data_IF_536402066435
#
_entry.id   IF_536402066435
#
_cell.length_a   1.000
_cell.length_b   1.000
_cell.length_c   1.000
_cell.angle_alpha   90.00
_cell.angle_beta   90.00
_cell.angle_gamma   90.00
#
_symmetry.space_group_name_H-M   'P 1'
#
loop_
_entity.id
_entity.type
_entity.pdbx_description
1 polymer ?
#
# COMPACT_ATOMS: atom_id res chain seq x y z
N UNK A 1 1.73 13.39 20.36
CA UNK A 1 1.57 12.94 18.85
C UNK A 1 0.23 12.31 18.29
N UNK A 2 -0.54 12.10 17.71
CA UNK A 2 -1.46 11.27 17.24
C UNK A 2 -0.43 9.90 16.59
N UNK A 3 -1.23 8.84 16.86
CA UNK A 3 -0.56 7.74 16.35
C UNK A 3 -0.66 7.54 15.06
N UNK A 4 0.83 7.05 13.97
CA UNK A 4 0.20 6.94 12.60
C UNK A 4 -0.47 5.94 12.31
N UNK A 5 -0.59 6.46 11.15
CA UNK A 5 -1.80 4.65 10.67
C UNK A 5 -1.37 3.46 10.40
N UNK A 6 -1.15 2.45 10.73
CA UNK A 6 -0.71 1.12 9.59
C UNK A 6 -1.04 0.98 8.48
N UNK A 7 -0.37 1.08 7.61
CA UNK A 7 -0.50 0.74 6.38
C UNK A 7 0.29 -0.63 5.81
N UNK A 8 0.19 -1.08 4.30
CA UNK A 8 0.81 -2.08 4.10
C UNK A 8 1.46 -1.64 2.54
N UNK A 9 2.46 -2.08 1.85
CA UNK A 9 2.94 -1.70 0.46
C UNK A 9 2.45 -3.07 -0.53
N UNK A 10 1.96 -2.34 -1.98
CA UNK A 10 1.85 -3.63 -2.79
C UNK A 10 1.55 -5.12 -2.65
N UNK A 11 3.12 -5.71 -3.20
CA UNK A 11 2.59 -7.43 -3.41
C UNK A 11 2.73 -8.06 -2.21
N UNK A 12 1.93 -8.94 -2.14
CA UNK A 12 1.94 -9.80 -1.47
C UNK A 12 2.61 -11.57 -1.79
N UNK A 13 3.08 -12.77 -1.26
CA UNK A 13 3.35 -13.69 -1.37
C UNK A 13 1.67 -14.60 -2.43
N UNK A 14 2.20 -15.18 -3.10
CA UNK A 14 0.92 -15.94 -3.36
C UNK A 14 0.82 -17.54 -2.87
N UNK A 15 -0.45 -18.06 -2.64
CA UNK A 15 -0.71 -19.33 -2.11
C UNK A 15 0.18 -20.07 -2.12
N UNK A 16 0.38 -20.89 -1.79
CA UNK A 16 1.53 -22.30 -2.07
C UNK A 16 0.50 -23.19 -3.43
N UNK A 17 1.10 -23.61 -3.74
CA UNK A 17 0.29 -24.33 -5.37
C UNK A 17 0.19 -23.44 -6.25
N UNK A 18 0.50 -22.13 -6.13
CA UNK A 18 -0.29 -21.15 -6.68
C UNK A 18 0.94 -21.12 -8.19
N UNK A 19 0.32 -20.94 -9.54
CA UNK A 19 1.54 -20.47 -10.04
C UNK A 19 1.54 -19.20 -10.90
N UNK A 20 3.00 -18.41 -11.02
CA UNK A 20 2.49 -17.26 -12.40
C UNK A 20 1.68 -17.44 -13.49
N UNK A 21 1.99 -18.76 -13.98
CA UNK A 21 1.50 -18.91 -15.61
C UNK A 21 -0.40 -19.20 -15.11
N UNK A 22 -0.78 -19.35 -14.13
CA UNK A 22 -2.09 -19.98 -14.02
C UNK A 22 -2.51 -18.70 -13.08
N UNK A 23 -1.61 -17.70 -12.97
CA UNK A 23 -2.34 -16.64 -12.24
C UNK A 23 -2.70 -15.60 -13.74
N UNK A 24 -1.92 -15.68 -14.69
CA UNK A 24 -1.82 -14.82 -15.55
C UNK A 24 -2.87 -14.84 -16.59
N UNK A 25 -3.01 -16.54 -16.76
CA UNK A 25 -4.45 -16.94 -17.38
C UNK A 25 -6.03 -16.42 -16.05
N UNK A 26 -5.70 -16.60 -14.90
CA UNK A 26 -6.68 -16.31 -14.16
C UNK A 26 -7.03 -14.75 -14.11
N UNK A 27 -5.89 -13.80 -14.61
CA UNK A 27 -6.51 -12.74 -14.40
C UNK A 27 -6.80 -12.23 -15.72
N UNK A 28 -6.88 -13.07 -17.14
CA UNK A 28 -7.22 -12.83 -18.36
C UNK A 28 -8.56 -12.89 -18.55
N UNK A 29 -9.18 -13.58 -17.61
CA UNK A 29 -10.52 -14.37 -17.38
C UNK A 29 -10.95 -14.13 -15.85
N UNK A 30 -10.84 -13.02 -14.95
CA UNK A 30 -11.22 -12.62 -14.19
C UNK A 30 -12.48 -12.22 -13.92
N UNK A 31 -13.25 -12.01 -14.61
CA UNK A 31 -14.59 -11.29 -14.43
C UNK A 31 -15.27 -13.03 -13.75
N UNK A 32 -14.76 -14.31 -14.81
CA UNK A 32 -15.88 -15.74 -14.28
C UNK A 32 -14.99 -16.52 -13.31
N UNK A 33 -13.58 -15.94 -12.68
CA UNK A 33 -12.67 -16.43 -11.99
C UNK A 33 -13.00 -16.48 -10.51
N UNK A 34 -13.48 -17.35 -9.85
CA UNK A 34 -14.12 -17.60 -8.29
C UNK A 34 -12.82 -17.72 -7.55
N UNK A 35 -11.78 -18.61 -8.32
CA UNK A 35 -10.74 -19.14 -7.15
C UNK A 35 -9.27 -17.88 -7.55
N UNK A 36 -9.75 -17.49 -8.34
CA UNK A 36 -8.84 -15.80 -8.60
C UNK A 36 -9.31 -14.75 -7.40
N UNK A 37 -10.39 -14.89 -6.75
CA UNK A 37 -11.26 -13.64 -6.10
C UNK A 37 -11.10 -14.37 -4.89
N UNK A 38 -11.27 -15.64 -4.28
CA UNK A 38 -11.17 -16.38 -2.94
C UNK A 38 -9.50 -16.24 -2.63
N UNK A 39 -8.65 -16.37 -3.54
CA UNK A 39 -7.42 -16.21 -3.16
C UNK A 39 -7.08 -14.41 -3.00
N UNK A 40 -7.40 -13.85 -3.68
CA UNK A 40 -7.43 -12.38 -2.73
C UNK A 40 -8.01 -11.64 -1.78
N UNK A 41 -9.44 -12.39 -1.56
CA UNK A 41 -10.04 -12.25 0.16
C UNK A 41 -9.08 -13.10 0.82
N UNK A 42 -8.63 -14.37 0.53
CA UNK A 42 -8.05 -14.85 1.78
C UNK A 42 -6.45 -13.86 2.19
N UNK A 43 -5.66 -13.63 1.03
CA UNK A 43 -4.74 -12.45 1.28
C UNK A 43 -5.20 -11.54 2.23
N UNK A 44 -6.13 -10.96 1.96
CA UNK A 44 -7.03 -9.67 1.99
C UNK A 44 -7.49 -9.99 3.97
N UNK A 45 -7.71 -10.97 4.19
CA UNK A 45 -8.33 -11.47 5.52
C UNK A 45 -7.14 -11.72 6.40
N UNK A 46 -5.96 -12.28 6.09
CA UNK A 46 -4.39 -12.22 6.67
C UNK A 46 -4.09 -10.64 7.07
N UNK A 47 -4.27 -10.07 5.84
CA UNK A 47 -3.15 -8.77 6.18
C UNK A 47 -4.55 -7.93 7.19
N UNK A 48 -5.72 -8.12 7.18
CA UNK A 48 -6.84 -7.25 8.35
C UNK A 48 -6.51 -8.23 9.89
N UNK A 49 -6.32 -9.19 9.26
CA UNK A 49 -6.39 -10.50 10.93
C UNK A 49 -4.83 -10.04 11.48
N UNK A 50 -4.15 -10.05 10.77
CA UNK A 50 -2.55 -8.78 11.65
C UNK A 50 -2.70 -8.28 11.85
N UNK A 51 -3.52 -6.95 11.48
CA UNK A 51 -3.85 -5.83 12.31
C UNK A 51 -3.72 -4.30 11.17
N UNK A 52 -3.32 -4.80 9.84
CA UNK A 52 -3.22 -3.40 9.08
C UNK A 52 -4.67 -2.63 9.25
N UNK A 53 -4.38 -1.44 9.06
CA UNK A 53 -5.60 -0.50 9.31
C UNK A 53 -5.96 -0.10 8.09
N UNK A 54 -5.18 0.24 7.29
CA UNK A 54 -5.42 0.72 5.78
C UNK A 54 -5.06 -0.54 4.89
N UNK A 55 -5.15 -1.95 4.75
CA UNK A 55 -4.66 -2.74 3.75
C UNK A 55 -4.91 -2.40 2.17
N UNK A 56 -3.11 -2.59 1.44
CA UNK A 56 -3.33 -2.29 0.08
C UNK A 56 -3.73 -3.69 0.00
N UNK A 57 -4.70 -3.64 -1.40
CA UNK A 57 -4.77 -5.16 -2.12
C UNK A 57 -3.88 -5.97 -2.38
N UNK A 58 -4.22 -7.61 -2.26
CA UNK A 58 -2.35 -7.64 -3.11
C UNK A 58 -2.14 -7.99 -4.42
N UNK A 59 -0.87 -7.24 -4.35
CA UNK A 59 -0.68 -7.25 -5.88
C UNK A 59 -0.29 -8.21 -6.40
N UNK A 60 -0.60 -9.48 -6.89
CA UNK A 60 -0.04 -10.71 -7.52
C UNK A 60 0.45 -10.44 -8.74
N UNK A 61 0.13 -9.38 -9.38
CA UNK A 61 0.49 -9.37 -10.96
C UNK A 61 1.79 -8.47 -11.05
N UNK A 62 2.10 -8.77 -12.04
CA UNK A 62 4.04 -7.73 -11.94
C UNK A 62 3.38 -6.27 -12.07
N UNK A 63 3.93 -5.53 -11.11
CA UNK A 63 3.81 -4.13 -11.10
C UNK A 63 3.91 -2.98 -12.33
N UNK A 64 4.98 -3.36 -13.70
CA UNK A 64 4.72 -3.21 -14.50
C UNK A 64 4.10 -3.36 -15.61
N UNK A 65 3.83 -4.56 -15.61
CA UNK A 65 2.99 -5.27 -16.95
C UNK A 65 1.86 -5.29 -16.50
N UNK A 66 1.31 -4.68 -15.41
CA UNK A 66 0.04 -4.73 -15.34
C UNK A 66 -0.95 -3.09 -15.52
N UNK A 67 0.34 -2.65 -15.90
CA UNK A 67 -0.52 -0.97 -15.94
C UNK A 67 0.60 -0.61 -17.15
N UNK A 68 1.22 -1.41 -17.71
CA UNK A 68 1.59 -0.88 -19.55
C UNK A 68 0.83 -2.04 -19.86
N UNK A 69 0.71 -2.87 -20.15
CA UNK A 69 -0.07 -3.83 -21.12
C UNK A 69 -1.43 -3.20 -21.87
N UNK A 70 -2.32 -2.46 -20.77
CA UNK A 70 -3.50 -1.90 -21.38
C UNK A 70 -2.92 -0.49 -21.83
N UNK A 71 -1.80 -0.07 -21.50
CA UNK A 71 -1.61 1.15 -22.16
C UNK A 71 -0.53 1.46 -23.36
N UNK A 72 -0.22 0.02 -23.83
CA UNK A 72 0.25 -0.38 -24.97
C UNK A 72 -0.31 -1.15 -25.85
N UNK A 73 -1.55 -1.16 -25.60
CA UNK A 73 -2.74 -2.03 -26.37
C UNK A 73 -3.82 -0.92 -27.42
N UNK A 74 -3.14 -0.82 -28.58
CA UNK A 74 -4.30 -0.19 -29.52
C UNK A 74 -5.43 0.36 -28.77
N UNK A 75 -6.33 -1.45 -29.04
CA UNK A 75 -7.57 -1.61 -28.90
C UNK A 75 -8.06 -0.87 -27.30
N UNK A 76 -6.97 -0.78 -26.68
CA UNK A 76 -7.65 -0.34 -25.07
C UNK A 76 -7.32 1.33 -24.94
N UNK A 77 -6.64 1.68 -26.02
CA UNK A 77 -5.87 3.59 -25.90
C UNK A 77 -7.20 4.05 -26.92
N UNK A 78 -7.41 5.44 -26.14
CA UNK A 78 -8.43 6.52 -27.14
C UNK A 78 -6.91 7.28 -27.97
N UNK A 79 -5.59 7.48 -27.52
CA UNK A 79 -4.55 8.05 -28.03
C UNK A 79 -3.34 7.12 -28.00
N UNK A 80 -2.38 7.43 -28.42
CA UNK A 80 -0.99 6.65 -28.18
C UNK A 80 -0.44 6.61 -26.76
N UNK A 81 -0.40 5.85 -25.63
CA UNK A 81 -0.43 5.28 -24.42
C UNK A 81 -1.28 6.49 -23.76
N UNK A 82 -2.57 6.72 -24.14
CA UNK A 82 -3.80 7.07 -23.49
C UNK A 82 -4.64 6.17 -23.30
N UNK A 83 -4.77 4.99 -22.17
CA UNK A 83 -5.76 4.21 -22.05
C UNK A 83 -7.13 4.65 -21.91
N UNK A 84 -8.10 4.28 -22.55
CA UNK A 84 -9.77 4.42 -22.32
C UNK A 84 -9.91 4.30 -20.95
N UNK A 85 -10.96 5.17 -20.43
CA UNK A 85 -11.24 4.90 -18.92
C UNK A 85 -12.26 4.11 -18.67
N UNK A 86 -12.79 3.46 -19.28
CA UNK A 86 -13.30 1.92 -19.07
C UNK A 86 -12.50 0.99 -19.27
N UNK A 87 -11.32 1.18 -19.83
CA UNK A 87 -10.20 0.00 -19.80
C UNK A 87 -9.21 -0.13 -18.51
N UNK A 88 -9.16 1.51 -17.75
CA UNK A 88 -7.86 1.39 -16.57
C UNK A 88 -8.85 0.71 -15.39
N UNK A 89 -8.73 -0.43 -15.38
CA UNK A 89 -9.43 -1.14 -13.99
C UNK A 89 -8.82 -2.00 -13.41
N UNK A 90 -8.51 -1.96 -12.16
CA UNK A 90 -8.19 -2.71 -11.19
C UNK A 90 -8.85 -3.96 -10.88
N UNK A 91 -9.08 -5.12 -11.34
CA UNK A 91 -9.65 -5.92 -11.39
C UNK A 91 -9.97 -6.74 -10.28
N UNK A 92 -9.00 -6.71 -9.31
CA UNK A 92 -8.47 -7.21 -7.90
C UNK A 92 -9.82 -6.36 -6.64
N UNK A 93 -10.28 -5.26 -7.27
CA UNK A 93 -11.20 -4.05 -6.66
C UNK A 93 -12.48 -5.46 -6.37
N UNK A 94 -12.60 -5.25 -7.86
CA UNK A 94 -14.15 -6.52 -7.90
C UNK A 94 -14.48 -7.53 -6.38
N UNK A 95 -13.15 -8.29 -6.57
CA UNK A 95 -13.05 -9.28 -5.33
C UNK A 95 -13.07 -8.61 -4.35
N UNK A 96 -13.03 -7.38 -3.89
CA UNK A 96 -13.23 -6.95 -2.13
C UNK A 96 -14.88 -6.85 -2.24
N UNK A 97 -15.22 -6.46 -2.86
CA UNK A 97 -16.71 -5.80 -2.37
C UNK A 97 -17.59 -7.15 -1.71
N UNK A 98 -17.04 -8.23 -1.94
CA UNK A 98 -17.78 -8.87 -0.83
C UNK A 98 -16.82 -9.05 0.05
N UNK A 99 -15.86 -8.95 0.24
CA UNK A 99 -15.09 -9.05 1.22
C UNK A 99 -15.24 -8.18 1.81
N UNK A 100 -15.79 -6.51 1.48
CA UNK A 100 -15.99 -5.49 2.73
C UNK A 100 -17.13 -5.67 3.10
N UNK A 101 -17.99 -6.41 2.49
CA UNK A 101 -19.39 -6.66 3.08
C UNK A 101 -19.65 -7.92 4.24
N UNK A 102 -18.66 -8.61 3.98
CA UNK A 102 -18.26 -9.38 5.62
C UNK A 102 -17.50 -8.72 6.65
N UNK A 103 -16.68 -7.84 6.40
CA UNK A 103 -15.86 -7.11 7.21
C UNK A 103 -16.63 -6.49 8.07
N UNK A 104 -17.92 -5.47 7.32
CA UNK A 104 -19.11 -4.70 8.05
C UNK A 104 -20.15 -6.04 8.76
N UNK A 105 -20.42 -6.88 8.48
CA UNK A 105 -21.15 -7.43 9.34
C UNK A 105 -20.38 -8.17 10.23
N UNK A 106 -19.04 -8.01 10.39
CA UNK A 106 -18.58 -9.08 11.92
C UNK A 106 -18.04 -7.74 12.61
N UNK A 107 -17.94 -6.49 12.31
CA UNK A 107 -17.90 -5.38 13.41
C UNK A 107 -18.91 -4.86 13.49
N UNK A 108 -20.10 -5.24 12.88
CA UNK A 108 -21.72 -4.13 12.80
C UNK A 108 -22.02 -5.22 13.87
N UNK A 109 -21.93 -6.29 14.37
CA UNK A 109 -22.50 -7.56 14.81
C UNK A 109 -21.74 -7.65 16.07
N UNK A 110 -20.81 -7.44 16.53
CA UNK A 110 -20.63 -6.90 17.78
C UNK A 110 -21.08 -6.03 18.87
N UNK A 111 -22.10 -5.78 18.68
CA UNK A 111 -22.78 -4.73 19.85
C UNK A 111 -24.28 -5.26 20.15
N UNK A 112 -24.48 -6.31 19.68
CA UNK A 112 -26.08 -7.26 20.21
C UNK A 112 -26.13 -8.35 21.32
N UNK A 113 -25.16 -8.99 21.96
CA UNK A 113 -25.03 -9.76 23.32
C UNK A 113 -24.51 -8.89 24.46
N UNK A 114 -25.11 -8.32 25.27
CA UNK A 114 -25.27 -8.02 26.55
C UNK A 114 -26.20 -8.39 26.85
N UNK A 115 -26.37 -9.84 28.00
CA UNK A 115 -27.59 -10.11 28.59
C UNK A 115 -28.42 -9.56 29.28
N UNK A 116 -29.76 -9.74 28.95
CA UNK A 116 -31.07 -9.35 29.30
C UNK A 116 -30.35 -8.97 31.30
N UNK A 117 -30.85 -7.39 31.12
CA UNK A 117 -31.57 -7.13 32.56
C UNK A 117 -32.57 -6.96 32.27
N UNK A 118 -33.92 -7.47 33.00
CA UNK A 118 -34.82 -7.41 33.14
C UNK A 118 -35.54 -6.35 34.18
N UNK A 119 -35.87 -5.07 33.30
CA UNK A 119 -35.92 -3.87 33.94
C UNK A 119 -37.54 -3.37 33.50
N UNK A 120 -38.78 -3.77 34.00
CA UNK A 120 -40.16 -3.37 33.56
C UNK A 120 -39.88 -1.85 34.47
N UNK A 121 -40.36 -0.73 32.92
CA UNK A 121 -40.80 0.55 33.10
C UNK A 121 -41.43 0.88 31.40
N UNK A 122 -42.16 1.65 32.17
CA UNK A 122 -43.60 2.09 30.49
C UNK A 122 -43.08 3.07 30.28
N UNK A 123 -43.31 3.39 28.60
CA UNK A 123 -43.74 4.22 27.77
C UNK A 123 -42.59 5.03 27.19
N UNK A 124 -42.58 5.01 26.31
CA UNK A 124 -41.53 5.89 24.94
C UNK A 124 -41.76 5.76 23.80
N UNK A 125 -42.90 6.12 23.24
CA UNK A 125 -42.84 6.24 21.21
C UNK A 125 -41.77 6.83 21.07
N UNK A 126 -40.20 6.48 20.46
CA UNK A 126 -39.74 7.51 19.60
C UNK A 126 -38.95 6.71 18.29
N UNK A 127 -39.46 6.73 17.30
CA UNK A 127 -39.21 6.54 15.99
C UNK A 127 -37.67 6.74 15.68
N UNK A 128 -36.60 6.12 16.09
CA UNK A 128 -35.03 6.42 15.95
C UNK A 128 -34.73 5.46 15.12
N UNK A 129 -35.35 4.96 13.52
CA UNK A 129 -34.42 4.21 12.64
C UNK A 129 -32.94 4.50 12.78
N UNK A 130 -31.83 4.74 13.88
CA UNK A 130 -30.63 4.34 13.65
C UNK A 130 -29.99 3.33 13.44
N UNK A 131 -29.86 2.61 12.75
CA UNK A 131 -29.27 1.68 12.12
C UNK A 131 -27.75 1.79 12.45
N UNK A 132 -26.87 1.98 13.09
CA UNK A 132 -25.56 2.03 12.68
C UNK A 132 -24.58 1.24 11.78
N UNK A 133 -24.10 2.43 10.86
CA UNK A 133 -24.11 2.07 9.74
C UNK A 133 -22.72 1.30 10.12
N UNK A 134 -22.23 0.12 10.19
CA UNK A 134 -20.69 -0.56 10.65
C UNK A 134 -19.78 -0.02 9.56
N UNK A 135 -18.27 -0.40 11.14
CA UNK A 135 -17.30 0.25 10.11
C UNK A 135 -17.06 0.20 8.74
N UNK A 136 -17.08 1.14 7.50
CA UNK A 136 -16.16 0.14 6.26
C UNK A 136 -14.95 0.61 6.20
N UNK A 137 -14.47 -1.12 5.80
CA UNK A 137 -12.43 -1.35 5.75
C UNK A 137 -12.54 -0.10 4.76
N UNK A 138 -11.21 0.29 5.16
CA UNK A 138 -10.66 1.39 4.42
C UNK A 138 -9.39 0.13 3.67
N UNK A 139 -9.21 1.19 2.63
CA UNK A 139 -8.19 0.52 1.71
C UNK A 139 -7.21 1.69 1.00
N UNK A 140 -6.00 0.92 1.37
CA UNK A 140 -5.02 1.22 0.03
C UNK A 140 -4.71 1.09 -1.22
N UNK A 141 -4.70 2.12 -2.40
CA UNK A 141 -4.52 1.38 -3.56
C UNK A 141 -2.87 1.67 -4.09
N UNK A 142 -2.16 1.03 -4.49
CA UNK A 142 -0.88 1.35 -5.53
C UNK A 142 -1.59 0.89 -7.00
N UNK A 143 -0.62 2.00 -7.46
CA UNK A 143 -0.67 1.97 -8.51
C UNK A 143 0.88 2.34 -8.94
N UNK A 144 1.68 2.09 -10.17
CA UNK A 144 2.94 2.54 -10.84
C UNK A 144 2.75 3.37 -11.19
N UNK A 145 3.94 4.45 -10.83
CA UNK A 145 4.06 5.60 -11.10
C UNK A 145 4.35 6.06 -12.83
N UNK A 146 4.23 7.29 -13.05
CA UNK A 146 4.14 7.38 -14.34
C UNK A 146 6.06 7.43 -14.66
N UNK A 147 6.76 8.11 -13.88
CA UNK A 147 8.03 7.94 -14.59
C UNK A 147 8.75 6.22 -14.07
N UNK A 148 8.08 5.37 -13.53
CA UNK A 148 8.57 3.78 -13.37
C UNK A 148 8.19 3.40 -14.67
N UNK A 149 6.88 3.86 -15.27
CA UNK A 149 6.72 3.03 -16.38
C UNK A 149 7.05 3.68 -17.31
N UNK A 150 7.50 4.88 -17.96
CA UNK A 150 8.32 5.36 -18.83
C UNK A 150 9.55 5.21 -19.08
N UNK A 151 9.87 5.10 -18.15
CA UNK A 151 11.49 4.18 -18.28
C UNK A 151 11.39 2.64 -18.00
N UNK A 152 10.40 1.86 -17.83
CA UNK A 152 10.36 1.06 -18.08
C UNK A 152 10.38 0.25 -19.66
N UNK A 153 9.77 1.36 -20.36
CA UNK A 153 9.35 0.99 -21.89
C UNK A 153 9.79 1.65 -22.30
N UNK A 154 10.84 3.22 -22.03
CA UNK A 154 11.50 3.81 -23.36
C UNK A 154 12.44 4.30 -22.58
N UNK A 155 14.01 4.09 -23.59
CA UNK A 155 15.00 4.74 -22.84
C UNK A 155 14.89 6.13 -23.13
N UNK A 156 15.86 7.07 -22.49
CA UNK A 156 15.81 8.64 -22.06
C UNK A 156 16.82 9.25 -23.98
N UNK A 157 16.38 10.46 -24.17
CA UNK A 157 15.80 11.23 -23.45
C UNK A 157 14.32 11.43 -23.12
N UNK A 158 13.86 12.11 -22.01
CA UNK A 158 12.28 12.35 -21.78
C UNK A 158 11.66 12.83 -22.56
N UNK A 159 10.63 12.41 -23.65
CA UNK A 159 9.41 12.78 -24.53
C UNK A 159 8.02 13.09 -23.69
N UNK A 160 7.81 14.71 -22.96
CA UNK A 160 7.00 14.85 -22.26
C UNK A 160 5.21 14.57 -22.76
N UNK A 161 5.21 14.73 -24.24
CA UNK A 161 4.09 14.04 -24.66
C UNK A 161 3.50 12.65 -24.30
N UNK A 162 4.46 12.05 -24.35
CA UNK A 162 4.85 10.46 -24.30
C UNK A 162 4.48 10.44 -22.95
N UNK A 163 5.31 10.94 -21.86
CA UNK A 163 5.30 10.90 -20.57
C UNK A 163 3.97 11.42 -19.77
N UNK A 164 3.47 12.79 -20.50
CA UNK A 164 2.08 13.14 -20.19
C UNK A 164 0.88 11.99 -20.06
N UNK A 165 0.96 11.15 -21.62
CA UNK A 165 -0.25 10.77 -21.89
C UNK A 165 -0.06 9.32 -21.14
N UNK A 166 1.17 8.76 -20.51
CA UNK A 166 1.17 7.73 -19.61
C UNK A 166 0.57 8.53 -17.91
N UNK A 167 1.22 9.10 -18.01
CA UNK A 167 0.34 10.24 -16.43
C UNK A 167 -0.87 10.21 -16.50
N UNK A 168 -1.26 10.32 -17.49
CA UNK A 168 -2.75 10.25 -17.78
C UNK A 168 -3.57 9.02 -17.33
N UNK A 169 -3.01 8.79 -18.41
CA UNK A 169 -3.62 6.82 -18.19
C UNK A 169 -3.15 6.35 -16.77
N UNK A 170 -2.43 6.53 -16.34
CA UNK A 170 -1.77 6.54 -14.52
C UNK A 170 -3.37 6.96 -13.89
N UNK A 171 -3.37 8.70 -13.67
CA UNK A 171 -4.56 9.12 -13.21
C UNK A 171 -6.01 8.74 -13.88
N UNK A 172 -6.39 7.65 -14.58
CA UNK A 172 -7.74 6.82 -14.80
C UNK A 172 -7.44 5.71 -14.38
N UNK A 173 -6.29 5.13 -14.02
CA UNK A 173 -6.56 3.73 -13.01
C UNK A 173 -7.01 4.58 -12.08
N UNK A 174 -6.49 5.32 -10.93
CA UNK A 174 -6.61 5.98 -9.70
C UNK A 174 -7.93 6.79 -9.62
N UNK A 175 -8.83 6.88 -10.92
CA UNK A 175 -9.61 7.72 -10.80
C UNK A 175 -10.96 6.56 -10.42
N UNK A 176 -10.52 5.30 -11.23
CA UNK A 176 -11.35 4.44 -11.58
C UNK A 176 -12.00 3.81 -10.32
N UNK A 177 -10.53 3.61 -9.46
CA UNK A 177 -10.52 2.95 -8.03
C UNK A 177 -10.78 3.92 -6.98
N UNK A 178 -11.04 4.81 -6.82
CA UNK A 178 -11.43 5.80 -6.21
C UNK A 178 -13.02 6.00 -6.30
N UNK A 179 -13.21 6.19 -7.88
CA UNK A 179 -15.11 6.59 -8.13
C UNK A 179 -15.17 5.19 -7.69
N UNK A 180 -14.80 3.90 -8.35
CA UNK A 180 -15.80 2.48 -8.16
C UNK A 180 -15.96 2.82 -6.54
N UNK A 181 -15.30 3.11 -5.83
CA UNK A 181 -15.78 3.34 -4.32
C UNK A 181 -17.04 4.19 -4.05
N UNK A 182 -17.08 5.11 -4.68
CA UNK A 182 -18.15 6.14 -4.83
C UNK A 182 -19.64 5.97 -5.36
N UNK A 183 -19.55 5.77 -7.12
CA UNK A 183 -20.52 5.90 -7.80
C UNK A 183 -20.85 4.57 -7.90
N UNK A 184 -21.83 4.47 -8.19
CA UNK A 184 -23.22 3.30 -8.78
C UNK A 184 -24.27 2.92 -7.48
N UNK A 185 -25.21 2.70 -8.50
CA UNK A 185 -26.51 2.06 -7.98
C UNK A 185 -26.48 1.28 -6.66
N UNK A 186 -25.37 0.49 -6.27
CA UNK A 186 -24.93 -0.04 -5.25
C UNK A 186 -23.52 0.45 -4.75
N UNK A 187 -23.43 1.51 -3.79
CA UNK A 187 -22.54 2.00 -2.64
C UNK A 187 -21.44 0.50 -2.37
N UNK A 188 -20.40 0.99 -3.15
CA UNK A 188 -19.24 -0.23 -2.35
C UNK A 188 -19.26 0.10 -1.04
N UNK A 189 -18.88 -1.31 -0.54
CA UNK A 189 -18.56 -1.26 0.99
C UNK A 189 -17.47 -1.09 1.87
N UNK A 190 -16.44 -0.93 0.81
CA UNK A 190 -14.98 -0.20 1.44
C UNK A 190 -14.70 1.09 0.97
N UNK A 191 -14.34 1.76 1.40
CA UNK A 191 -13.63 3.61 1.20
C UNK A 191 -12.10 2.71 1.20
N UNK A 192 -11.65 4.31 -0.03
CA UNK A 192 -10.25 4.20 -0.21
C UNK A 192 -10.06 5.63 -0.12
N UNK A 193 -9.13 5.28 1.19
CA UNK A 193 -8.71 6.50 2.47
C UNK A 193 -7.19 6.77 1.73
N UNK A 194 -6.71 5.52 0.86
CA UNK A 194 -5.24 6.41 0.80
C UNK A 194 -4.98 5.64 -1.23
N UNK A 195 -4.52 6.33 -1.77
CA UNK A 195 -3.98 6.14 -2.90
C UNK A 195 -2.73 6.34 -3.13
N UNK A 196 -1.27 5.15 -3.52
CA UNK A 196 -0.07 5.25 -3.65
C UNK A 196 0.70 5.18 -4.57
N UNK A 197 1.06 6.30 -5.28
CA UNK A 197 1.83 6.64 -6.75
C UNK A 197 3.25 5.70 -6.73
N UNK A 198 3.55 4.20 -7.13
CA UNK A 198 4.71 3.66 -6.75
C UNK A 198 5.74 4.42 -7.43
N UNK A 199 7.12 5.23 -7.43
CA UNK A 199 7.83 5.07 -7.98
C UNK A 199 9.47 4.42 -7.50
N UNK A 200 10.10 3.61 -7.86
CA UNK A 200 10.62 2.94 -6.63
C UNK A 200 12.26 2.89 -7.42
N UNK A 201 12.21 3.48 -8.54
CA UNK A 201 13.62 3.70 -9.74
C UNK A 201 14.00 5.18 -9.62
N UNK A 202 12.98 6.44 -9.11
CA UNK A 202 13.83 7.55 -8.50
C UNK A 202 14.69 7.71 -7.44
N UNK A 203 15.87 8.14 -8.17
CA UNK A 203 16.37 8.30 -7.01
C UNK A 203 17.53 7.30 -7.09
N UNK A 204 17.40 5.91 -7.86
CA UNK A 204 18.16 4.49 -7.89
C UNK A 204 18.74 4.78 -9.43
N UNK A 205 17.45 4.81 -10.39
CA UNK A 205 18.48 4.48 -11.77
C UNK A 205 18.72 5.95 -12.70
N UNK A 206 20.35 5.60 -12.82
CA UNK A 206 21.00 6.19 -13.09
C UNK A 206 20.50 7.23 -14.54
N UNK A 207 19.62 6.45 -15.20
CA UNK A 207 18.79 7.29 -16.22
C UNK A 207 17.85 7.82 -15.89
N UNK A 208 17.30 8.13 -14.85
CA UNK A 208 16.26 9.33 -14.82
C UNK A 208 17.05 10.36 -13.67
N UNK A 209 17.04 10.99 -14.54
CA UNK A 209 17.93 12.69 -14.17
C UNK A 209 16.79 13.72 -14.11
N UNK A 210 15.72 13.16 -12.90
CA UNK A 210 15.21 14.44 -12.70
C UNK A 210 15.37 15.57 -12.10
N UNK A 211 16.56 16.01 -11.72
CA UNK A 211 17.03 17.47 -12.07
C UNK A 211 16.70 18.19 -13.68
N UNK A 212 17.02 17.31 -14.42
CA UNK A 212 17.16 18.06 -15.81
C UNK A 212 15.82 18.02 -16.57
N UNK A 213 14.89 17.08 -16.06
CA UNK A 213 13.47 16.63 -16.40
C UNK A 213 12.57 16.93 -15.18
N UNK A 214 13.02 17.95 -14.41
CA UNK A 214 12.21 17.96 -13.19
C UNK A 214 10.74 18.32 -13.66
N UNK A 215 10.77 19.61 -14.83
CA UNK A 215 9.05 20.11 -14.67
C UNK A 215 8.20 19.28 -15.06
N UNK A 216 8.68 18.36 -16.33
CA UNK A 216 7.93 17.40 -16.46
C UNK A 216 7.69 15.68 -15.58
N UNK A 217 8.36 15.44 -14.62
CA UNK A 217 8.14 14.83 -13.66
C UNK A 217 7.28 15.11 -12.66
N UNK A 218 7.57 16.70 -12.47
CA UNK A 218 6.59 17.14 -11.17
C UNK A 218 5.23 17.26 -12.00
N UNK A 219 5.29 17.62 -13.21
CA UNK A 219 3.68 17.29 -14.08
C UNK A 219 3.21 16.30 -14.47
N UNK A 220 4.07 15.01 -14.53
CA UNK A 220 3.70 13.42 -14.72
C UNK A 220 2.75 13.15 -13.33
N UNK A 221 3.47 13.24 -12.13
CA UNK A 221 3.23 12.84 -10.99
C UNK A 221 1.63 13.74 -10.57
N UNK A 222 1.77 15.25 -10.59
CA UNK A 222 0.55 16.02 -11.09
C UNK A 222 -0.63 15.51 -11.22
N UNK A 223 -0.39 15.46 -12.78
CA UNK A 223 -1.76 14.23 -13.67
C UNK A 223 -1.79 13.29 -13.08
N UNK A 224 -1.14 12.40 -12.61
CA UNK A 224 -1.39 11.20 -11.94
C UNK A 224 -2.62 11.19 -10.74
N UNK A 225 -1.95 11.80 -9.82
CA UNK A 225 -2.69 12.11 -8.45
C UNK A 225 -4.18 13.04 -8.45
N UNK A 226 -4.05 13.35 -9.75
CA UNK A 226 -4.64 14.75 -9.71
C UNK A 226 -6.78 14.61 -9.18
N UNK A 227 -6.93 13.38 -9.49
CA UNK A 227 -8.25 13.29 -9.02
C UNK A 227 -8.35 12.88 -7.84
N UNK A 228 -6.87 11.96 -7.08
CA UNK A 228 -7.52 11.36 -5.81
C UNK A 228 -7.03 12.80 -4.51
N UNK A 229 -5.92 13.61 -5.20
CA UNK A 229 -5.50 14.35 -4.32
C UNK A 229 -7.43 15.98 -4.23
N UNK A 230 -7.92 15.72 -5.09
CA UNK A 230 -8.82 16.44 -5.15
C UNK A 230 -10.32 15.84 -4.35
N UNK A 231 -9.89 14.48 -4.03
CA UNK A 231 -11.27 13.64 -3.63
C UNK A 231 -10.95 13.80 -2.13
N UNK A 232 -12.22 14.53 -1.23
CA UNK A 232 -12.11 14.11 0.10
C UNK A 232 -11.74 13.10 0.90
N UNK A 233 -11.08 13.01 1.97
CA UNK A 233 -11.04 11.72 2.38
C UNK A 233 -9.94 10.81 2.33
N UNK A 234 -9.18 11.40 0.73
CA UNK A 234 -8.12 9.99 0.08
C UNK A 234 -6.78 10.96 0.42
N UNK A 235 -6.20 10.33 1.13
CA UNK A 235 -4.21 10.21 1.48
C UNK A 235 -3.82 9.95 -0.07
N UNK A 236 -2.93 10.85 -0.89
CA UNK A 236 -2.14 10.75 -1.73
C UNK A 236 -0.47 10.61 -0.99
N UNK A 237 -0.27 9.41 -1.47
CA UNK A 237 1.14 8.97 -1.50
C UNK A 237 2.03 8.60 -2.51
N UNK A 238 3.10 8.88 -2.39
CA UNK A 238 4.54 8.77 -3.17
C UNK A 238 5.34 7.26 -2.69
N UNK A 239 5.61 6.46 -3.48
CA UNK A 239 6.76 5.21 -2.45
C UNK A 239 7.96 5.24 -3.03
N UNK A 240 8.97 5.84 -2.29
CA UNK A 240 9.67 5.74 -3.17
C UNK A 240 11.07 4.79 -2.15
N UNK A 241 11.85 4.15 -3.37
CA UNK A 241 13.33 3.13 -2.01
C UNK A 241 14.28 4.56 -1.86
N UNK A 242 14.48 5.32 -2.66
CA UNK A 242 15.80 7.12 -2.06
C UNK A 242 14.81 8.16 -2.05
N UNK A 243 14.99 8.82 -0.64
CA UNK A 243 14.92 10.12 -0.56
C UNK A 243 15.82 10.82 -1.35
N UNK A 244 16.76 11.02 -2.31
CA UNK A 244 17.48 11.80 -3.03
C UNK A 244 16.56 12.68 -3.60
N UNK A 245 15.56 12.76 -4.08
CA UNK A 245 14.59 13.65 -4.70
C UNK A 245 13.82 14.04 -3.67
N UNK A 246 13.49 13.82 -2.69
CA UNK A 246 12.59 13.94 -1.75
C UNK A 246 11.85 15.52 -1.96
N UNK A 247 13.22 16.63 -2.66
CA UNK A 247 12.43 17.99 -2.64
C UNK A 247 11.70 18.53 -4.09
N UNK A 248 11.87 17.32 -4.98
CA UNK A 248 11.37 17.62 -6.61
C UNK A 248 9.85 17.26 -6.08
N UNK A 249 9.48 16.10 -4.91
CA UNK A 249 8.50 15.58 -5.18
C UNK A 249 7.78 16.42 -3.56
N UNK A 250 8.15 17.37 -2.97
CA UNK A 250 7.32 18.21 -2.06
C UNK A 250 6.81 19.39 -3.01
N UNK A 251 6.95 19.56 -4.12
CA UNK A 251 6.87 20.69 -5.06
C UNK A 251 5.48 20.28 -5.66
N UNK A 252 5.28 18.76 -5.79
CA UNK A 252 4.01 18.06 -6.81
C UNK A 252 3.05 18.47 -5.53
N UNK A 253 2.05 19.13 -6.06
CA UNK A 253 1.00 19.82 -4.83
C UNK A 253 0.05 18.45 -4.79
N UNK A 254 -0.32 17.35 -5.52
CA UNK A 254 -1.42 16.10 -5.81
C UNK A 254 -0.88 15.60 -4.57
N UNK A 255 0.60 15.47 -4.46
CA UNK A 255 1.43 14.03 -3.15
C UNK A 255 1.03 15.32 -1.96
N UNK A 256 0.89 14.17 -0.85
CA UNK A 256 0.40 14.65 0.51
C UNK A 256 1.66 14.16 1.23
N UNK A 257 1.76 13.09 1.21
CA UNK A 257 2.67 11.77 2.03
C UNK A 257 3.67 11.21 1.07
N UNK A 258 5.30 11.16 1.67
CA UNK A 258 6.47 10.58 0.76
C UNK A 258 6.83 9.77 1.91
N UNK A 259 6.58 8.08 1.23
CA UNK A 259 6.83 6.68 1.74
C UNK A 259 7.93 6.26 1.15
N UNK A 260 8.95 6.21 2.87
CA UNK A 260 10.61 5.76 2.66
C UNK A 260 10.69 4.68 3.42
N UNK A 261 11.82 3.86 2.51
CA UNK A 261 12.04 2.23 3.23
C UNK A 261 13.47 2.75 3.92
N UNK A 262 12.97 2.98 5.66
CA UNK A 262 13.71 3.89 6.53
C UNK A 262 14.07 2.15 7.71
N UNK A 263 13.42 0.78 7.34
CA UNK A 263 13.66 -0.11 8.19
C UNK A 263 15.15 -0.66 7.96
N UNK A 264 15.25 -0.86 6.60
CA UNK A 264 16.30 -1.73 6.26
C UNK A 264 17.28 -0.91 6.25
N UNK A 265 17.39 0.74 6.04
CA UNK A 265 18.48 1.70 5.77
C UNK A 265 18.17 3.02 6.72
N UNK A 266 18.18 2.85 7.71
CA UNK A 266 17.76 3.76 9.69
C UNK A 266 18.37 5.54 8.67
N UNK A 267 19.56 5.37 8.06
CA UNK A 267 20.29 6.46 7.61
C UNK A 267 19.49 7.33 6.64
N UNK A 268 18.66 6.45 6.00
CA UNK A 268 17.83 7.77 5.14
C UNK A 268 17.50 8.72 5.62
N UNK A 269 16.73 8.78 6.96
CA UNK A 269 15.95 9.65 7.43
C UNK A 269 16.74 11.09 8.31
N UNK A 270 18.31 11.11 7.71
CA UNK A 270 19.09 12.12 7.81
C UNK A 270 19.29 13.21 6.58
N UNK A 271 18.46 12.23 5.57
CA UNK A 271 18.53 13.13 3.87
C UNK A 271 17.42 13.34 3.96
N UNK A 272 16.37 14.03 5.04
CA UNK A 272 15.06 14.63 4.64
C UNK A 272 15.14 15.58 5.58
N UNK A 273 14.99 16.70 4.90
CA UNK A 273 14.91 18.14 6.31
C UNK A 273 13.43 18.20 6.44
N UNK A 274 13.21 18.46 7.86
CA UNK A 274 11.55 18.74 8.17
C UNK A 274 10.98 19.99 8.05
N UNK A 275 12.09 20.81 7.87
CA UNK A 275 11.39 22.65 7.72
C UNK A 275 10.91 21.98 5.90
N UNK A 276 11.73 21.53 5.21
CA UNK A 276 11.32 21.44 3.74
C UNK A 276 9.57 20.93 3.78
N UNK A 277 9.45 19.57 4.31
CA UNK A 277 8.25 19.23 4.55
C UNK A 277 7.21 20.07 5.25
N UNK A 278 7.70 21.14 6.27
CA UNK A 278 6.65 21.98 6.87
C UNK A 278 6.60 22.86 6.09
N UNK A 279 7.19 23.71 4.76
CA UNK A 279 7.14 24.32 4.09
C UNK A 279 6.22 23.90 2.82
N UNK A 280 6.08 23.03 2.66
CA UNK A 280 5.12 22.01 1.72
C UNK A 280 4.01 21.36 2.02
N UNK A 281 4.12 21.40 3.48
CA UNK A 281 2.94 20.68 3.82
C UNK A 281 2.85 19.48 3.57
N UNK A 282 3.87 18.60 4.17
CA UNK A 282 4.25 17.10 3.53
C UNK A 282 4.48 16.54 4.33
N UNK A 283 4.06 14.88 4.79
CA UNK A 283 4.17 13.81 5.83
C UNK A 283 4.72 12.85 5.35
N UNK A 284 5.18 12.12 6.14
CA UNK A 284 5.68 10.66 5.86
C UNK A 284 4.90 9.45 6.47
N UNK A 285 5.68 8.78 5.50
CA UNK A 285 5.21 7.33 5.40
C UNK A 285 6.52 6.42 5.80
N UNK A 286 6.38 6.08 6.97
CA UNK A 286 7.75 5.43 7.45
C UNK A 286 7.82 3.94 7.28
N UNK A 287 8.56 3.36 6.99
CA UNK A 287 9.13 2.07 6.66
C UNK A 287 9.84 1.51 8.47
N UNK A 288 8.66 0.63 8.90
CA UNK A 288 9.39 0.08 10.31
C UNK A 288 9.66 -0.80 10.39
N UNK A 289 9.46 -1.98 9.62
CA UNK A 289 9.46 -3.55 9.18
C UNK A 289 10.10 -3.72 7.95
N UNK A 290 11.76 -4.53 7.78
CA UNK A 290 12.51 -4.66 6.98
C UNK A 290 11.78 -5.70 5.98
N UNK A 291 11.59 -5.88 4.56
CA UNK A 291 11.26 -6.44 3.59
C UNK A 291 12.28 -6.80 2.50
N UNK A 292 13.19 -6.99 2.85
CA UNK A 292 14.64 -7.50 2.91
C UNK A 292 14.62 -8.79 3.12
N UNK A 293 13.74 -9.84 2.99
CA UNK A 293 13.96 -11.06 2.96
C UNK A 293 15.53 -12.08 2.80
N UNK A 294 15.70 -11.75 1.52
CA UNK A 294 16.69 -12.40 1.39
C UNK A 294 18.07 -12.13 1.83
N UNK A 295 18.00 -10.78 2.04
CA UNK A 295 19.58 -9.88 2.70
C UNK A 295 19.40 -10.25 4.24
N UNK A 296 17.97 -10.00 4.60
CA UNK A 296 17.88 -10.55 6.72
C UNK A 296 18.06 -11.63 6.89
N UNK A 297 17.83 -13.15 5.76
CA UNK A 297 18.49 -14.24 5.90
C UNK A 297 20.14 -14.85 5.56
N UNK A 298 20.39 -13.88 5.06
CA UNK A 298 22.07 -14.40 4.53
C UNK A 298 22.88 -13.34 5.84
N UNK A 299 22.50 -12.25 6.36
CA UNK A 299 22.58 -11.58 7.33
C UNK A 299 22.63 -12.61 8.98
N UNK A 300 21.57 -13.23 8.94
CA UNK A 300 21.03 -14.00 10.39
C UNK A 300 21.84 -15.25 9.85
N UNK A 301 21.85 -16.09 8.82
CA UNK A 301 22.36 -17.39 8.56
C UNK A 301 23.92 -17.16 8.50
N UNK A 302 24.83 -16.47 8.34
CA UNK A 302 26.38 -15.72 8.98
C UNK A 302 26.60 -15.59 10.30
N UNK A 303 25.24 -15.25 11.32
CA UNK A 303 25.85 -14.42 12.50
C UNK A 303 25.21 -16.08 13.06
N UNK A 304 24.32 -17.30 12.75
CA UNK A 304 23.94 -18.46 13.52
C UNK A 304 24.36 -19.52 12.79
N UNK A 305 25.53 -19.67 11.58
CA UNK A 305 25.74 -20.62 11.37
C UNK A 305 24.76 -21.13 10.61
N UNK A 306 23.62 -21.27 10.26
CA UNK A 306 22.40 -21.77 9.83
C UNK A 306 22.34 -22.13 8.19
N UNK A 307 21.38 -21.74 7.42
CA UNK A 307 21.18 -22.03 6.37
C UNK A 307 19.49 -22.03 5.73
N UNK A 308 19.17 -20.53 5.33
CA UNK A 308 17.59 -20.06 5.56
C UNK A 308 16.76 -20.79 4.50
N UNK A 309 17.64 -21.01 3.42
CA UNK A 309 16.63 -21.72 2.12
C UNK A 309 17.62 -22.70 1.60
N UNK A 310 18.07 -23.81 2.59
CA UNK A 310 18.60 -24.90 2.19
C UNK A 310 17.44 -26.24 1.86
N UNK A 311 17.81 -27.53 1.90
CA UNK A 311 17.12 -28.63 2.12
C UNK A 311 16.94 -29.32 3.52
N UNK A 312 16.86 -28.74 4.28
CA UNK A 312 17.03 -29.65 5.53
C UNK A 312 16.07 -30.00 6.34
N UNK A 313 15.09 -29.66 6.03
CA UNK A 313 13.50 -29.23 6.30
C UNK A 313 13.41 -28.56 7.87
N UNK A 314 14.21 -27.82 8.19
CA UNK A 314 14.32 -26.77 9.23
C UNK A 314 13.91 -24.92 8.72
N UNK A 315 13.97 -25.03 6.99
CA UNK A 315 14.27 -23.77 6.66
C UNK A 315 12.93 -22.51 7.21
N UNK A 316 11.76 -23.16 7.17
CA UNK A 316 10.55 -22.53 7.78
C UNK A 316 10.76 -21.86 8.64
N UNK A 317 11.44 -22.58 10.03
CA UNK A 317 11.62 -21.87 11.17
C UNK A 317 12.71 -21.28 11.81
N UNK A 318 13.87 -21.64 10.60
CA UNK A 318 14.54 -20.38 10.30
C UNK A 318 13.97 -19.25 9.78
N UNK A 319 13.42 -18.74 8.74
CA UNK A 319 12.86 -18.13 8.58
C UNK A 319 11.96 -17.28 9.42
N UNK A 320 11.51 -18.13 10.26
CA UNK A 320 10.10 -17.41 11.39
C UNK A 320 11.34 -16.73 12.10
N UNK A 321 12.74 -17.60 12.69
CA UNK A 321 13.39 -17.03 13.50
C UNK A 321 14.24 -15.57 12.64
N UNK A 322 14.17 -15.51 11.86
CA UNK A 322 15.18 -14.50 11.11
C UNK A 322 14.16 -12.81 10.65
N UNK A 323 13.08 -13.12 10.70
CA UNK A 323 11.48 -12.49 10.97
C UNK A 323 11.37 -11.82 12.69
N UNK A 324 11.30 -12.69 13.30
CA UNK A 324 11.50 -12.41 14.61
C UNK A 324 12.42 -11.33 15.38
N UNK A 325 13.54 -11.88 14.74
CA UNK A 325 15.10 -11.37 14.74
C UNK A 325 14.81 -9.59 14.39
N UNK A 326 14.70 -9.56 13.22
CA UNK A 326 14.78 -8.13 12.42
C UNK A 326 13.72 -7.43 12.23
N UNK A 327 12.52 -7.83 12.33
CA UNK A 327 10.72 -7.74 12.81
C UNK A 327 10.43 -7.46 14.06
N UNK A 328 11.14 -8.02 15.17
CA UNK A 328 10.10 -7.93 16.71
C UNK A 328 9.56 -6.42 17.14
N UNK A 329 8.97 -6.95 17.58
CA UNK A 329 7.70 -5.76 17.91
C UNK A 329 8.42 -4.31 18.47
N UNK A 330 9.67 -4.99 19.13
CA UNK A 330 10.67 -4.10 19.82
C UNK A 330 11.45 -3.29 19.16
N UNK A 331 11.94 -3.62 18.09
CA UNK A 331 12.47 -3.24 17.01
C UNK A 331 11.86 -2.36 16.11
N UNK A 332 10.60 -2.60 16.11
CA UNK A 332 9.36 -1.67 15.01
C UNK A 332 8.82 -0.62 15.70
N UNK A 333 8.82 -0.74 17.23
CA UNK A 333 8.97 0.54 18.28
C UNK A 333 9.98 0.97 18.05
N UNK A 334 10.96 0.61 18.50
CA UNK A 334 12.23 1.82 18.26
C UNK A 334 12.33 2.43 17.21
N UNK A 335 12.32 2.01 15.79
CA UNK A 335 12.38 2.22 14.63
C UNK A 335 11.68 3.62 14.22
N UNK A 336 10.13 3.66 14.99
CA UNK A 336 8.53 4.42 14.66
C UNK A 336 9.68 5.48 16.25
N UNK A 337 10.00 5.49 17.11
CA UNK A 337 10.53 6.25 18.44
C UNK A 337 11.54 7.05 17.50
N UNK A 338 12.40 7.11 16.91
CA UNK A 338 13.02 7.27 16.59
C UNK A 338 12.77 8.31 15.66
N UNK A 339 11.88 8.22 13.92
CA UNK A 339 11.37 9.11 12.93
C UNK A 339 10.24 9.76 13.74
N UNK A 340 9.80 9.55 15.23
CA UNK A 340 8.33 10.27 15.88
C UNK A 340 9.47 11.30 16.56
N UNK A 341 11.12 11.05 16.74
CA UNK A 341 11.59 12.43 17.19
C UNK A 341 12.44 13.26 16.50
N UNK A 342 12.64 12.84 15.08
CA UNK A 342 12.89 13.56 14.46
C UNK A 342 12.20 14.48 13.38
N UNK A 343 10.60 13.71 13.46
CA UNK A 343 9.30 14.62 11.98
C UNK A 343 8.55 14.69 13.26
N UNK A 344 8.03 14.50 14.26
CA UNK A 344 7.12 14.04 15.28
C UNK A 344 6.04 14.36 14.50
N UNK A 345 4.95 15.26 14.51
CA UNK A 345 3.18 15.49 13.45
C UNK A 345 3.65 14.75 12.34
N UNK A 346 4.36 14.86 11.78
CA UNK A 346 4.74 14.91 10.25
C UNK A 346 4.55 12.92 9.74
N UNK A 347 4.78 12.22 10.83
CA UNK A 347 5.33 10.79 10.25
C UNK A 347 3.30 10.50 10.51
N UNK A 348 2.95 10.65 9.49
CA UNK A 348 1.46 10.18 9.37
C UNK A 348 0.72 8.88 9.09
N UNK A 349 1.83 7.97 8.39
CA UNK A 349 1.93 6.47 8.55
C UNK A 349 2.91 5.87 8.70
N UNK A 350 2.94 4.18 9.02
CA UNK A 350 3.83 3.55 9.16
C UNK A 350 3.56 2.09 8.95
N UNK A 351 4.36 1.00 8.85
CA UNK A 351 4.26 -0.09 8.16
C UNK A 351 5.04 -0.65 7.44
N UNK A 352 5.78 -1.72 7.12
CA UNK A 352 6.86 -2.46 6.04
C UNK A 352 7.86 -1.31 5.22
N UNK A 353 8.66 -1.48 5.23
CA UNK A 353 9.62 -0.72 4.26
C UNK A 353 9.00 -0.45 2.50
N UNK A 354 8.61 -2.12 1.92
CA UNK A 354 8.38 -2.20 0.92
C UNK A 354 7.39 -3.56 0.81
N UNK A 355 6.61 -3.77 -0.30
CA UNK A 355 5.60 -5.11 -0.50
C UNK A 355 6.35 -6.24 -0.02
N UNK A 356 5.51 -7.64 0.38
CA UNK A 356 5.97 -8.39 0.99
C UNK A 356 6.07 -9.62 -0.21
N UNK A 357 5.70 -9.24 -1.45
CA UNK A 357 6.02 -10.73 -2.44
C UNK A 357 6.88 -11.63 -2.73
N UNK A 358 8.50 -11.07 -1.83
CA UNK A 358 9.25 -11.71 -1.82
C UNK A 358 9.34 -12.37 -1.00
N UNK A 359 8.27 -12.45 0.18
CA UNK A 359 8.74 -13.46 1.44
C UNK A 359 8.45 -15.40 0.53
N UNK A 360 8.74 -16.08 1.05
CA UNK A 360 8.45 -17.48 0.69
C UNK A 360 7.01 -17.92 1.34
N UNK A 361 6.41 -17.38 1.57
CA UNK A 361 5.21 -17.95 2.21
C UNK A 361 4.07 -16.67 2.61
N UNK A 362 3.18 -16.79 2.47
CA UNK A 362 1.86 -16.05 3.01
C UNK A 362 2.23 -16.04 4.41
N UNK A 363 2.34 -16.70 5.24
CA UNK A 363 2.26 -16.95 7.01
C UNK A 363 3.75 -16.20 7.86
N UNK A 364 5.12 -16.00 6.96
CA UNK A 364 6.44 -15.22 7.37
C UNK A 364 6.19 -13.85 6.68
N UNK A 365 5.14 -13.18 5.78
CA UNK A 365 4.46 -12.35 5.35
C UNK A 365 3.81 -11.88 6.42
N UNK A 366 2.72 -12.72 6.93
CA UNK A 366 1.64 -12.68 7.97
C UNK A 366 2.28 -12.40 9.18
N UNK A 367 3.25 -12.70 9.55
CA UNK A 367 4.49 -12.58 10.65
C UNK A 367 4.71 -11.32 10.87
N UNK A 368 5.36 -10.67 9.81
CA UNK A 368 6.20 -9.58 9.62
C UNK A 368 4.72 -8.14 9.71
N UNK A 369 3.41 -8.42 9.48
CA UNK A 369 2.86 -7.38 9.43
C UNK A 369 2.24 -7.35 11.24
N UNK A 370 1.90 -8.85 11.34
CA UNK A 370 1.47 -9.11 13.27
C UNK A 370 2.56 -8.26 13.91
N UNK A 371 3.86 -8.28 13.79
CA UNK A 371 4.74 -8.15 14.48
C UNK A 371 4.85 -6.40 14.35
N UNK A 372 4.59 -6.13 12.99
CA UNK A 372 5.00 -4.48 13.09
C UNK A 372 3.38 -3.86 13.98
N UNK A 373 1.93 -4.57 13.42
CA UNK A 373 1.13 -4.18 14.51
C UNK A 373 1.26 -4.08 15.90
N UNK A 374 1.68 -5.18 16.61
CA UNK A 374 2.33 -5.01 17.73
C UNK A 374 2.99 -3.82 18.35
N UNK A 375 3.70 -3.80 17.08
CA UNK A 375 5.19 -2.88 17.55
C UNK A 375 4.32 -1.42 17.93
N UNK A 376 3.59 -1.24 16.64
CA UNK A 376 2.95 0.20 16.65
C UNK A 376 1.89 0.09 17.60
N UNK A 377 0.92 -0.69 18.03
CA UNK A 377 0.20 -0.47 19.29
C UNK A 377 1.06 -0.25 20.60
N UNK A 378 2.32 -0.71 20.86
CA UNK A 378 2.65 -0.87 22.28
C UNK A 378 3.60 0.46 22.78
N UNK A 379 2.89 1.46 21.71
CA UNK A 379 3.35 3.21 21.71
C UNK A 379 2.27 4.09 22.62
N UNK A 380 1.99 4.37 23.40
CA UNK A 380 1.57 4.93 24.51
C UNK A 380 1.29 6.24 24.07
N UNK A 381 0.39 6.65 24.90
CA UNK A 381 0.33 8.30 24.70
C UNK A 381 1.43 9.03 25.25
N UNK A 382 1.95 8.48 26.41
CA UNK A 382 3.05 9.19 27.14
C UNK A 382 4.69 8.97 26.71
N UNK A 383 4.64 8.23 25.08
CA UNK A 383 5.78 7.60 24.38
C UNK A 383 6.10 9.21 23.37
N UNK A 384 5.44 10.16 23.50
CA UNK A 384 4.83 11.09 22.82
C UNK A 384 4.99 12.47 23.10
N UNK A 385 5.58 12.63 24.43
CA UNK A 385 5.86 13.97 24.65
C UNK A 385 6.99 14.32 25.37
#
# INVERSE_FOLDING_TARGET
MKKPIFDDVGSYPLPEGTTKEWLKEAFSSAATNSQLYEIIREAMWQKINAGVEVPNYPQFQNMISQFSEPILDDSRTEAPLLVKEEEARLVELDALEGLAAEYREKRGGGRGSGEGRRGSGEGGRGSGEGGGEGEKLKLRICVTGPVELYYSLFPPPVYTDVLSNIAKSVGRFVKHAVEGARKGAKKRNYEVSCVSIDEPSIGLDPRIEVKEDEESVVTALELATEYASRTAGVDTQIHLHSPIFYETVCQVAGIKVIGLESAANPSLLALIDKKELEQHDKFLRIGVARTDIFRMAAEYDERHNTNSFGKSGKERRILEAVVNEYNSPALVKKRLEKASTIFGERVLYAGPDCGLGAFPSQELASLVLKNTSLGLRGLRERDFR
#
